data_IF_744702604012
#
_entry.id   IF_744702604012
#
_cell.length_a   1.000
_cell.length_b   1.000
_cell.length_c   1.000
_cell.angle_alpha   90.00
_cell.angle_beta   90.00
_cell.angle_gamma   90.00
#
_symmetry.space_group_name_H-M   'P 1'
#
loop_
_entity.id
_entity.type
_entity.pdbx_description
1 polymer ?
#
# COMPACT_ATOMS: atom_id res chain seq x y z
N UNK A 1 -13.68 -2.22 21.87
CA UNK A 1 -12.42 -2.69 21.94
C UNK A 1 -11.93 -4.29 20.45
N UNK A 2 -11.14 -4.13 20.34
CA UNK A 2 -11.03 -5.45 19.11
C UNK A 2 -9.46 -5.45 19.36
N UNK A 3 -9.14 -7.15 19.47
CA UNK A 3 -8.06 -8.11 19.00
C UNK A 3 -7.76 -8.16 17.73
N UNK A 4 -6.36 -7.80 17.06
CA UNK A 4 -6.15 -7.89 16.00
C UNK A 4 -5.40 -8.90 16.51
N UNK A 5 -5.79 -10.77 15.46
CA UNK A 5 -5.31 -12.01 15.66
C UNK A 5 -4.88 -12.52 14.25
N UNK A 6 -3.65 -13.59 14.34
CA UNK A 6 -3.21 -14.20 13.02
C UNK A 6 -4.66 -14.94 12.07
N UNK A 7 -5.55 -15.35 12.95
CA UNK A 7 -6.90 -15.61 12.54
C UNK A 7 -7.63 -14.77 11.75
N UNK A 8 -7.45 -13.69 12.29
CA UNK A 8 -7.76 -12.06 10.88
C UNK A 8 -7.17 -11.94 10.38
N UNK A 9 -5.63 -11.75 10.36
CA UNK A 9 -4.77 -11.33 9.04
C UNK A 9 -5.40 -13.05 7.75
N UNK A 10 -5.09 -14.39 8.73
CA UNK A 10 -5.43 -15.32 7.84
C UNK A 10 -6.44 -14.70 6.49
N UNK A 11 -7.95 -15.08 7.27
CA UNK A 11 -9.03 -14.47 6.80
C UNK A 11 -8.82 -13.13 5.54
N UNK A 12 -8.38 -12.52 5.98
CA UNK A 12 -8.09 -11.17 4.81
C UNK A 12 -7.06 -11.01 3.63
N UNK A 13 -6.03 -12.09 3.94
CA UNK A 13 -5.55 -12.64 2.93
C UNK A 13 -5.84 -13.62 1.73
N UNK A 14 -6.70 -14.51 2.46
CA UNK A 14 -7.58 -15.70 1.50
C UNK A 14 -8.82 -14.88 1.17
N UNK A 15 -9.04 -13.89 1.69
CA UNK A 15 -9.74 -12.44 0.60
C UNK A 15 -9.33 -11.64 -0.26
N UNK A 16 -7.99 -11.39 0.14
CA UNK A 16 -7.39 -10.95 -1.15
C UNK A 16 -6.70 -11.46 -2.34
N UNK A 17 -6.30 -13.23 -2.03
CA UNK A 17 -5.83 -13.91 -2.96
C UNK A 17 -6.68 -14.58 -4.00
N UNK A 18 -8.05 -14.04 -3.54
CA UNK A 18 -9.42 -14.72 -3.82
C UNK A 18 -9.78 -13.41 -4.85
N UNK A 19 -9.25 -12.50 -4.57
CA UNK A 19 -9.63 -11.09 -5.08
C UNK A 19 -9.03 -10.71 -7.00
N UNK A 20 -9.39 -10.46 -7.48
CA UNK A 20 -8.77 -10.35 -9.11
C UNK A 20 -7.62 -9.03 -8.66
N UNK A 21 -7.81 -8.58 -7.93
CA UNK A 21 -6.84 -7.55 -7.68
C UNK A 21 -5.87 -7.61 -6.63
N UNK A 22 -5.72 -9.24 -6.21
CA UNK A 22 -4.64 -9.53 -5.23
C UNK A 22 -4.73 -8.82 -3.87
N UNK A 23 -5.38 -8.15 -3.81
CA UNK A 23 -5.72 -7.11 -2.19
C UNK A 23 -7.40 -6.99 -2.04
N UNK A 24 -6.78 -7.30 -0.56
CA UNK A 24 -8.28 -6.49 0.55
C UNK A 24 -7.83 -5.63 1.30
N UNK A 25 -8.75 -4.56 1.67
CA UNK A 25 -8.96 -3.84 3.32
C UNK A 25 -9.50 -4.37 3.73
N UNK A 26 -9.18 -4.20 5.33
CA UNK A 26 -9.92 -4.87 6.52
C UNK A 26 -10.36 -3.51 7.44
N UNK A 27 -11.38 -2.27 6.82
CA UNK A 27 -11.77 -1.13 7.62
C UNK A 27 -12.17 -1.77 9.22
N UNK A 28 -11.19 -0.62 10.11
CA UNK A 28 -11.44 -0.81 11.75
C UNK A 28 -12.16 0.51 11.86
N UNK A 29 -12.18 1.63 11.51
CA UNK A 29 -13.09 2.40 11.10
C UNK A 29 -14.80 2.03 10.71
N UNK A 30 -15.88 2.87 11.50
CA UNK A 30 -17.28 2.29 11.22
C UNK A 30 -17.83 2.68 10.03
N UNK A 31 -17.61 3.76 9.63
CA UNK A 31 -17.63 3.98 7.94
C UNK A 31 -16.90 5.26 7.12
N UNK A 32 -16.96 4.91 6.24
CA UNK A 32 -15.96 5.89 5.27
C UNK A 32 -15.77 7.54 5.41
N UNK A 33 -16.95 7.85 6.06
CA UNK A 33 -17.43 9.29 6.43
C UNK A 33 -16.13 10.15 7.92
N UNK A 34 -16.04 8.66 8.34
CA UNK A 34 -15.47 8.79 9.75
C UNK A 34 -14.09 9.68 9.96
N UNK A 35 -13.77 10.85 10.73
CA UNK A 35 -12.68 11.18 10.50
C UNK A 35 -10.74 10.52 11.07
N UNK A 36 -11.02 9.72 11.19
CA UNK A 36 -9.51 8.50 11.48
C UNK A 36 -9.72 7.38 10.74
N UNK A 37 -8.86 6.87 9.56
CA UNK A 37 -9.32 5.75 8.87
C UNK A 37 -7.91 5.03 9.19
N UNK A 38 -8.55 3.70 9.85
CA UNK A 38 -7.63 2.91 10.37
C UNK A 38 -7.89 1.52 9.44
N UNK A 39 -7.31 0.81 8.65
CA UNK A 39 -7.15 -0.65 7.89
C UNK A 39 -6.24 -1.27 8.09
N UNK A 40 -6.56 -2.70 8.14
CA UNK A 40 -5.77 -3.62 7.60
C UNK A 40 -6.06 -4.06 6.04
N UNK A 41 -4.68 -3.77 5.29
CA UNK A 41 -4.41 -4.00 3.67
C UNK A 41 -3.44 -5.07 3.86
N UNK A 42 -4.26 -5.93 3.58
CA UNK A 42 -3.50 -7.40 2.67
C UNK A 42 -3.32 -7.19 0.98
N UNK A 43 -2.30 -7.41 0.42
CA UNK A 43 -1.67 -7.40 -0.76
C UNK A 43 -0.74 -8.28 -1.29
N UNK A 44 -0.68 -9.13 -1.98
CA UNK A 44 -0.34 -10.52 -2.43
C UNK A 44 0.45 -10.07 -4.20
N UNK A 45 1.44 -11.01 -4.10
CA UNK A 45 2.89 -10.68 -5.05
C UNK A 45 2.07 -11.06 -6.84
N UNK A 46 2.27 -9.74 -7.43
CA UNK A 46 1.66 -10.06 -8.85
C UNK A 46 0.45 -8.50 -8.44
N UNK A 47 0.48 -8.17 -7.57
CA UNK A 47 -0.48 -6.60 -7.50
C UNK A 47 0.32 -5.47 -7.01
N UNK A 48 0.29 -4.13 -7.28
CA UNK A 48 0.54 -3.25 -6.86
C UNK A 48 -0.42 -1.98 -7.22
N UNK A 49 -0.41 -0.98 -5.82
CA UNK A 49 -1.17 0.33 -5.95
C UNK A 49 -0.91 1.10 -6.90
N UNK A 50 -1.43 1.80 -7.71
CA UNK A 50 -0.81 3.09 -9.11
C UNK A 50 -0.04 3.75 -7.58
N UNK A 51 1.30 4.40 -7.99
CA UNK A 51 2.02 5.65 -7.12
C UNK A 51 0.60 6.26 -7.53
N UNK A 52 0.48 7.16 -6.10
CA UNK A 52 -0.05 8.13 -5.41
C UNK A 52 0.71 8.91 -4.44
N UNK A 53 -0.24 10.23 -4.35
CA UNK A 53 -0.03 11.09 -3.05
C UNK A 53 -0.94 11.77 -2.84
N UNK A 54 -1.04 12.12 -1.26
CA UNK A 54 -2.42 12.52 -1.28
C UNK A 54 -1.86 14.17 -0.71
N UNK A 55 -2.77 15.17 -1.44
CA UNK A 55 -2.75 16.64 -1.15
C UNK A 55 -2.62 17.68 -0.35
N UNK A 56 -3.86 16.84 0.84
CA UNK A 56 -4.35 16.90 1.67
C UNK A 56 -3.22 17.10 3.27
N UNK A 57 -3.03 17.88 3.58
CA UNK A 57 -1.76 17.69 5.06
C UNK A 57 -2.58 17.17 6.10
N UNK A 58 -3.82 16.84 6.24
CA UNK A 58 -4.18 16.01 6.97
C UNK A 58 -4.03 14.35 6.80
N UNK A 59 -3.54 14.06 5.82
CA UNK A 59 -3.74 12.67 4.71
C UNK A 59 -2.45 12.00 4.55
N UNK A 60 -1.57 12.44 5.19
CA UNK A 60 -0.07 11.71 5.86
C UNK A 60 -0.58 10.57 6.34
N UNK A 61 0.49 9.31 5.67
CA UNK A 61 0.05 7.90 5.99
C UNK A 61 0.80 7.30 6.40
N UNK A 62 0.82 6.52 7.65
CA UNK A 62 1.40 5.95 8.53
C UNK A 62 1.12 4.60 8.08
N UNK A 63 2.33 3.82 7.70
CA UNK A 63 2.05 1.79 7.47
C UNK A 63 3.12 1.38 8.05
N UNK A 64 2.36 0.00 9.08
CA UNK A 64 3.41 -0.76 10.00
C UNK A 64 3.09 -1.81 9.35
N UNK A 65 3.84 -3.00 8.89
CA UNK A 65 4.01 -4.24 8.40
C UNK A 65 3.58 -5.25 9.52
N UNK A 66 2.60 -5.80 9.54
CA UNK A 66 1.99 -6.33 10.79
C UNK A 66 2.52 -8.25 9.93
N UNK A 67 2.34 -8.47 8.96
CA UNK A 67 2.77 -9.79 8.47
C UNK A 67 3.16 -9.62 7.04
N UNK A 68 4.30 -10.16 6.84
CA UNK A 68 5.46 -10.45 5.39
C UNK A 68 6.40 -9.83 4.97
N UNK A 69 5.72 -9.10 3.45
CA UNK A 69 7.30 -8.03 3.29
C UNK A 69 6.42 -7.36 2.55
N UNK A 70 7.02 -5.40 2.62
CA UNK A 70 6.84 -4.69 1.46
C UNK A 70 7.46 -3.93 1.28
N UNK A 71 7.27 -3.94 -0.04
CA UNK A 71 8.34 -2.64 -0.72
C UNK A 71 8.18 -1.66 -0.78
N UNK A 72 8.52 -0.23 -0.51
CA UNK A 72 7.92 0.97 -0.72
C UNK A 72 9.11 1.25 -1.49
N UNK A 73 8.60 2.42 -2.83
CA UNK A 73 8.95 3.54 -3.46
C UNK A 73 8.47 4.34 -3.55
N UNK A 74 9.54 5.07 -3.46
CA UNK A 74 9.24 6.72 -3.46
C UNK A 74 9.70 7.58 -4.82
N UNK A 75 9.08 8.35 -5.54
CA UNK A 75 8.99 9.29 -6.83
C UNK A 75 9.36 10.89 -6.84
N UNK A 76 10.07 11.61 -7.11
CA UNK A 76 9.49 13.04 -7.44
C UNK A 76 8.57 13.37 -8.71
N UNK A 77 8.39 14.58 -9.23
CA UNK A 77 7.45 14.87 -10.05
C UNK A 77 7.71 14.26 -11.47
N UNK A 78 8.76 13.96 -11.94
CA UNK A 78 9.10 13.55 -13.32
C UNK A 78 8.39 11.96 -13.23
N UNK A 79 8.83 11.23 -12.25
CA UNK A 79 8.19 9.36 -12.02
C UNK A 79 10.11 8.84 -11.61
N UNK A 80 10.65 9.92 -11.31
CA UNK A 80 12.02 9.22 -10.91
C UNK A 80 12.06 8.69 -9.67
N UNK A 81 12.95 7.29 -9.43
CA UNK A 81 12.85 7.12 -8.40
C UNK A 81 13.67 7.54 -7.19
N UNK A 82 12.84 8.12 -5.88
CA UNK A 82 13.80 9.16 -4.84
C UNK A 82 13.91 8.10 -4.23
N UNK A 83 13.38 6.75 -3.41
CA UNK A 83 13.64 5.84 -2.38
C UNK A 83 13.34 4.52 -2.91
N UNK A 84 13.91 3.65 -2.32
CA UNK A 84 13.00 2.48 -2.55
C UNK A 84 13.71 1.69 -0.77
N UNK A 85 12.69 1.35 -0.22
CA UNK A 85 12.81 0.35 1.35
C UNK A 85 12.10 -1.04 1.41
N UNK A 86 12.72 -2.23 2.07
CA UNK A 86 11.91 -3.22 2.35
C UNK A 86 11.19 -3.34 3.93
N UNK A 87 10.18 -3.27 4.06
CA UNK A 87 9.44 -3.25 5.40
C UNK A 87 9.31 -4.90 5.69
N UNK A 88 9.96 -4.97 7.16
CA UNK A 88 8.97 -6.74 7.30
C UNK A 88 8.98 -6.68 8.74
N UNK A 89 7.84 -7.43 9.05
CA UNK A 89 7.18 -7.54 10.37
C UNK A 89 8.47 -8.55 11.34
N UNK A 90 8.62 -7.54 11.99
CA UNK A 90 10.08 -7.81 12.73
C UNK A 90 11.23 -7.30 12.82
N UNK A 91 11.44 -6.77 11.43
CA UNK A 91 12.56 -6.80 10.44
C UNK A 91 13.16 -5.32 11.41
N UNK A 92 14.09 -5.07 10.79
CA UNK A 92 15.00 -4.20 11.18
C UNK A 92 14.02 -2.45 10.63
N UNK A 93 13.94 -2.71 9.58
CA UNK A 93 12.48 -1.71 9.10
C UNK A 93 11.40 -2.52 8.63
N UNK A 94 10.33 -2.26 9.74
CA UNK A 94 9.10 -2.56 9.83
C UNK A 94 7.75 -1.65 9.73
N UNK A 95 7.65 -0.23 9.16
CA UNK A 95 6.77 1.23 8.91
C UNK A 95 7.69 2.27 8.42
N UNK A 96 6.38 2.55 7.61
CA UNK A 96 6.44 4.27 7.40
C UNK A 96 5.95 5.13 7.57
N UNK A 97 6.04 6.57 7.26
CA UNK A 97 5.26 7.65 7.87
C UNK A 97 5.89 8.50 6.83
N UNK A 98 4.45 9.00 5.62
CA UNK A 98 5.03 8.88 4.07
C UNK A 98 4.05 10.47 4.19
N UNK A 99 4.51 11.77 4.31
CA UNK A 99 4.28 12.80 4.36
C UNK A 99 3.04 12.79 2.82
N UNK A 100 1.85 13.49 3.05
CA UNK A 100 0.86 13.79 2.22
C UNK A 100 2.67 15.03 1.01
N UNK A 101 1.85 14.97 -0.54
CA UNK A 101 2.41 15.66 -1.55
C UNK A 101 3.78 14.74 -2.11
N UNK A 102 4.64 13.77 -1.19
CA UNK A 102 5.06 12.56 -1.94
C UNK A 102 4.37 11.23 -2.50
N UNK A 103 4.79 11.38 -3.81
CA UNK A 103 4.58 9.87 -4.89
C UNK A 103 5.00 8.86 -4.53
N UNK A 104 4.57 7.73 -4.13
CA UNK A 104 5.23 6.74 -3.52
C UNK A 104 3.94 5.37 -4.32
N UNK A 105 4.29 4.37 -3.84
CA UNK A 105 3.87 3.12 -4.32
C UNK A 105 4.20 1.91 -3.25
N UNK A 106 3.58 0.59 -3.21
CA UNK A 106 3.47 -0.42 -2.33
C UNK A 106 3.48 -1.43 -3.06
N UNK A 107 4.40 -2.99 -3.22
CA UNK A 107 4.36 -3.63 -3.82
C UNK A 107 4.14 -5.17 -2.70
N UNK A 108 3.96 -6.19 -3.07
CA UNK A 108 4.29 -7.20 -1.64
C UNK A 108 5.41 -7.92 -2.29
N UNK A 109 6.51 -8.57 -1.53
CA UNK A 109 7.62 -9.09 -1.69
C UNK A 109 7.49 -10.48 -0.90
N UNK A 110 6.25 -10.75 -0.49
CA UNK A 110 5.93 -12.28 0.20
C UNK A 110 4.68 -12.30 0.21
N UNK A 111 3.54 -13.76 -0.16
CA UNK A 111 2.61 -14.27 0.36
C UNK A 111 2.32 -13.67 1.23
N UNK A 112 0.77 -13.40 1.38
CA UNK A 112 -0.01 -13.20 2.53
C UNK A 112 0.75 -12.19 3.56
N UNK A 113 1.20 -10.86 2.39
CA UNK A 113 1.91 -9.69 2.80
C UNK A 113 0.14 -8.86 3.92
N UNK A 114 0.57 -8.03 4.97
CA UNK A 114 -0.50 -7.59 5.44
C UNK A 114 0.22 -5.96 6.39
N UNK A 115 0.06 -5.12 5.89
CA UNK A 115 -0.02 -3.51 7.05
C UNK A 115 -1.16 -3.30 7.63
N UNK A 116 -0.89 -2.45 8.42
CA UNK A 116 -1.75 -2.06 9.09
C UNK A 116 -1.42 -0.40 8.65
N UNK A 117 -2.83 0.24 7.72
CA UNK A 117 -2.19 1.56 7.31
C UNK A 117 -3.58 2.64 8.23
N UNK A 118 -3.08 3.87 8.89
CA UNK A 118 -3.68 4.76 9.46
C UNK A 118 -3.28 6.25 8.86
N UNK A 119 -4.52 6.89 8.29
CA UNK A 119 -4.12 8.39 8.11
C UNK A 119 -5.83 9.01 8.32
N UNK A 120 -5.87 10.24 8.02
CA UNK A 120 -6.97 11.46 7.61
C UNK A 120 -8.41 10.84 7.42
N UNK A 121 -8.97 10.55 7.49
CA UNK A 121 -10.59 10.39 6.75
C UNK A 121 -11.07 11.69 6.63
N UNK A 122 -12.30 11.93 5.90
CA UNK A 122 -12.73 11.10 5.41
C UNK A 122 -12.34 10.22 4.20
N UNK A 123 -12.89 9.06 3.71
CA UNK A 123 -12.24 8.31 2.09
C UNK A 123 -13.04 8.85 1.45
N UNK A 124 -12.08 10.00 0.34
CA UNK A 124 -11.94 10.30 -1.17
C UNK A 124 -11.33 9.94 -2.07
N UNK A 125 -11.89 9.42 -2.92
CA UNK A 125 -11.17 9.17 -4.55
C UNK A 125 -10.20 9.72 -4.87
N UNK A 126 -9.40 9.55 -4.96
CA UNK A 126 -7.59 10.56 -5.31
C UNK A 126 -8.08 11.05 -6.63
N UNK A 127 -8.02 12.33 -6.59
CA UNK A 127 -7.76 13.62 -7.89
C UNK A 127 -7.19 13.25 -8.64
N UNK A 128 -7.20 13.75 -9.92
CA UNK A 128 -6.38 12.85 -11.16
C UNK A 128 -4.23 13.76 -10.78
N UNK A 129 -4.38 14.64 -9.91
CA UNK A 129 -3.23 15.40 -9.19
C UNK A 129 -2.57 14.45 -8.16
N UNK A 130 -3.76 13.56 -7.41
CA UNK A 130 -2.77 13.25 -6.47
C UNK A 130 -2.28 11.80 -7.23
N UNK A 131 -3.06 11.13 -8.68
CA UNK A 131 -2.16 10.22 -9.36
C UNK A 131 -0.99 10.24 -10.09
N UNK A 132 0.26 9.44 -10.21
CA UNK A 132 1.02 9.60 -10.59
C UNK A 132 1.03 9.37 -12.06
N UNK A 133 0.26 10.09 -13.01
CA UNK A 133 0.31 10.24 -14.53
C UNK A 133 1.30 9.41 -15.41
N UNK A 134 2.01 9.42 -15.12
CA UNK A 134 3.59 8.31 -15.55
C UNK A 134 3.08 6.71 -15.34
N UNK A 135 2.20 6.47 -14.65
CA UNK A 135 1.75 5.07 -14.23
C UNK A 135 1.28 4.61 -14.08
N UNK A 136 0.95 3.13 -15.20
CA UNK A 136 -0.39 2.66 -15.91
C UNK A 136 -1.17 2.62 -14.70
N UNK A 137 -2.36 3.03 -14.82
CA UNK A 137 -3.80 2.53 -14.36
C UNK A 137 -3.70 1.28 -14.36
N UNK A 138 -4.02 0.42 -13.30
CA UNK A 138 -4.54 -0.66 -13.01
C UNK A 138 -5.19 -0.78 -14.01
N UNK A 139 -5.34 -2.33 -14.87
CA UNK A 139 -5.98 -2.91 -15.76
C UNK A 139 -5.47 -2.45 -17.47
N UNK A 140 -4.34 -1.39 -17.32
CA UNK A 140 -3.90 -1.40 -18.43
C UNK A 140 -2.90 -2.01 -19.03
N UNK A 141 -2.39 -2.41 -20.34
CA UNK A 141 -1.61 -3.02 -20.69
C UNK A 141 -0.07 -3.12 -20.28
N UNK A 142 -0.15 -1.82 -19.88
CA UNK A 142 1.64 -1.96 -19.33
C UNK A 142 1.81 -1.85 -17.74
N UNK A 143 0.67 -2.20 -16.95
CA UNK A 143 0.21 -2.54 -15.14
C UNK A 143 1.39 -3.89 -15.57
N UNK A 144 1.06 -4.83 -16.40
CA UNK A 144 1.89 -5.71 -15.51
C UNK A 144 3.43 -5.58 -15.66
N UNK A 145 3.85 -5.28 -16.96
CA UNK A 145 5.31 -4.80 -16.70
C UNK A 145 5.84 -3.68 -16.18
N UNK A 146 5.25 -2.71 -15.30
CA UNK A 146 5.65 -1.85 -15.13
C UNK A 146 5.30 -2.24 -13.22
N UNK A 147 4.82 -3.33 -12.77
CA UNK A 147 4.75 -3.88 -11.65
C UNK A 147 6.00 -4.68 -11.78
N UNK A 148 6.26 -5.44 -12.77
CA UNK A 148 7.62 -6.31 -12.68
C UNK A 148 8.66 -5.82 -12.55
N UNK A 149 9.08 -4.09 -13.37
CA UNK A 149 9.97 -3.16 -12.73
C UNK A 149 10.07 -2.52 -11.50
N UNK A 150 9.02 -2.52 -10.81
CA UNK A 150 9.12 -1.92 -9.28
C UNK A 150 9.68 -3.30 -8.45
N UNK A 151 8.97 -4.44 -8.46
CA UNK A 151 10.01 -5.25 -8.15
C UNK A 151 11.08 -5.94 -7.87
N UNK A 152 11.35 -5.18 -9.49
CA UNK A 152 13.14 -5.85 -9.24
C UNK A 152 14.14 -4.75 -9.27
N UNK A 153 13.26 -3.48 -8.95
CA UNK A 153 14.26 -2.66 -7.71
C UNK A 153 14.47 -2.95 -6.11
N UNK A 154 14.24 -4.48 -5.70
CA UNK A 154 14.39 -5.47 -5.09
C UNK A 154 15.14 -6.55 -4.62
N UNK A 155 16.21 -6.73 -3.68
CA UNK A 155 16.88 -7.88 -3.66
C UNK A 155 15.71 -9.30 -3.96
N UNK A 156 15.97 -10.37 -4.49
CA UNK A 156 15.35 -11.45 -4.59
C UNK A 156 15.36 -12.76 -3.21
N UNK A 157 14.17 -12.25 -2.54
CA UNK A 157 14.63 -13.16 -1.29
C UNK A 157 14.87 -14.61 -1.82
#
# INVERSE_FOLDING_TARGET
>A
MRILTEALLDEVTAQAAAAPRGRKNHNLHPSDDFCCHRLLNAIEPGSYIQPHRHLDPLKDESMVVVRGALGVVSFNEEGEVTGTFILRCGGEAFAVDIPHGEFHTVVSLAPGTVFFEAKAGPYLPLTADEKAPWAPAEGEPAASSYLDSLVQMFPRQ
#
